data_IF_982360789759
#
_entry.id   IF_982360789759
#
_cell.length_a   1.000
_cell.length_b   1.000
_cell.length_c   1.000
_cell.angle_alpha   90.00
_cell.angle_beta   90.00
_cell.angle_gamma   90.00
#
_symmetry.space_group_name_H-M   'P 1'
#
loop_
_entity.id
_entity.type
_entity.pdbx_description
1 polymer ?
#
# COMPACT_ATOMS: atom_id res chain seq x y z
N UNK A 1 31.33 -3.71 -11.23
CA UNK A 1 30.52 -4.38 -12.22
C UNK A 1 29.27 -3.92 -11.23
N UNK A 2 27.99 -3.25 -12.05
CA UNK A 2 27.13 -2.89 -11.89
C UNK A 2 26.13 -4.45 -11.65
N UNK A 3 25.61 -3.77 -10.17
CA UNK A 3 24.45 -5.12 -9.94
C UNK A 3 23.35 -4.58 -10.01
N UNK A 4 22.30 -5.00 -11.32
CA UNK A 4 20.64 -4.52 -11.41
C UNK A 4 20.23 -4.93 -10.48
N UNK A 5 19.34 -3.69 -9.16
CA UNK A 5 18.61 -4.32 -8.40
C UNK A 5 16.91 -4.31 -9.10
N UNK A 6 16.27 -5.44 -8.54
CA UNK A 6 15.13 -5.40 -9.28
C UNK A 6 14.17 -5.08 -8.23
N UNK A 7 13.27 -3.83 -8.60
CA UNK A 7 12.41 -3.10 -7.70
C UNK A 7 11.34 -3.27 -8.34
N UNK A 8 10.54 -3.46 -6.80
CA UNK A 8 8.54 -3.72 -7.14
C UNK A 8 8.12 -2.71 -6.52
N UNK A 9 6.61 -2.01 -6.38
CA UNK A 9 5.86 -1.43 -5.88
C UNK A 9 5.19 -2.09 -5.22
N UNK A 10 4.56 -1.84 -3.80
CA UNK A 10 3.64 -2.58 -2.80
C UNK A 10 3.21 -1.22 -2.83
N UNK A 11 1.23 -1.82 -2.84
CA UNK A 11 0.17 -1.07 -2.58
C UNK A 11 -0.66 -1.68 -1.96
N UNK A 12 -0.72 -1.29 -0.40
CA UNK A 12 -2.21 -1.74 0.69
C UNK A 12 -3.29 -0.51 0.45
N UNK A 13 -4.29 -0.72 0.29
CA UNK A 13 -5.49 -0.05 0.82
C UNK A 13 -6.30 -0.75 2.46
N UNK A 14 -6.29 0.17 3.07
CA UNK A 14 -6.01 -0.35 4.33
C UNK A 14 -7.31 0.92 5.41
N UNK A 15 -8.19 0.19 6.44
CA UNK A 15 -8.45 1.38 7.38
C UNK A 15 -7.52 2.13 7.93
N UNK A 16 -8.25 3.71 7.93
CA UNK A 16 -7.33 4.97 8.52
C UNK A 16 -6.78 4.33 9.49
N UNK A 17 -7.24 3.81 10.79
CA UNK A 17 -7.05 3.28 12.29
C UNK A 17 -5.60 2.86 12.29
N UNK A 18 -5.30 1.60 10.86
CA UNK A 18 -3.90 0.59 11.16
C UNK A 18 -2.92 1.87 10.82
N UNK A 19 -3.10 2.68 10.16
CA UNK A 19 -1.92 3.41 9.37
C UNK A 19 -0.90 3.80 10.76
N UNK A 20 -0.98 3.96 11.78
CA UNK A 20 0.15 4.40 13.02
C UNK A 20 0.79 3.05 12.99
N UNK A 21 0.57 2.38 13.49
CA UNK A 21 0.76 0.65 13.68
C UNK A 21 1.60 0.24 12.38
N UNK A 22 1.18 0.12 11.40
CA UNK A 22 1.71 -0.35 10.55
C UNK A 22 3.12 0.98 10.26
N UNK A 23 3.11 2.21 10.54
CA UNK A 23 3.80 3.18 10.57
C UNK A 23 5.03 2.72 11.52
N UNK A 24 4.67 2.55 12.58
CA UNK A 24 5.57 2.26 14.19
C UNK A 24 6.10 0.58 13.83
N UNK A 25 5.73 -0.54 13.03
CA UNK A 25 6.13 -1.16 12.41
C UNK A 25 7.40 -1.23 11.13
N UNK A 26 6.86 -0.35 10.49
CA UNK A 26 7.69 -0.45 9.39
C UNK A 26 9.30 0.52 10.27
N UNK A 27 9.33 1.55 11.17
CA UNK A 27 10.18 2.17 11.31
C UNK A 27 11.61 0.90 11.38
N UNK A 28 11.20 -0.20 12.22
CA UNK A 28 11.83 -1.50 12.90
C UNK A 28 12.11 -2.28 11.70
N UNK A 29 12.08 -2.08 10.30
CA UNK A 29 12.49 -2.97 9.38
C UNK A 29 13.85 -2.09 8.61
N UNK A 30 14.98 -3.00 8.71
CA UNK A 30 16.71 -2.22 8.39
C UNK A 30 16.04 -1.99 6.82
N UNK A 31 16.45 -0.83 6.49
CA UNK A 31 16.93 -0.57 4.94
C UNK A 31 15.64 -0.18 4.34
N UNK A 32 14.08 0.82 5.15
CA UNK A 32 12.89 0.93 5.00
C UNK A 32 13.11 1.60 4.07
N UNK A 33 12.44 1.72 2.98
CA UNK A 33 12.34 2.63 1.95
C UNK A 33 11.49 3.89 1.95
N UNK A 34 11.08 3.85 3.10
CA UNK A 34 9.87 4.89 2.71
C UNK A 34 8.56 4.19 2.45
N UNK A 35 7.60 5.45 2.57
CA UNK A 35 6.04 5.26 1.89
C UNK A 35 5.67 6.41 1.52
N UNK A 36 4.27 6.59 1.04
CA UNK A 36 3.52 7.55 0.64
C UNK A 36 2.15 6.88 0.82
N UNK A 37 1.46 8.10 1.36
CA UNK A 37 0.44 7.78 1.75
C UNK A 37 -0.60 8.73 1.53
N UNK A 38 -2.08 8.66 0.77
CA UNK A 38 -2.87 8.67 0.06
C UNK A 38 -4.27 8.67 0.86
N UNK A 39 -4.96 9.44 1.21
CA UNK A 39 -6.71 9.22 1.59
C UNK A 39 -7.47 8.96 0.32
N UNK A 40 -8.04 7.94 0.66
CA UNK A 40 -8.63 7.40 -0.34
C UNK A 40 -10.43 6.94 -0.32
N UNK A 41 -11.21 7.36 -1.33
CA UNK A 41 -12.40 6.39 -0.16
C UNK A 41 -12.54 5.31 -1.09
N UNK A 42 -12.90 3.93 -0.48
CA UNK A 42 -13.34 2.73 -0.74
C UNK A 42 -14.56 2.49 -1.59
N UNK A 43 -15.12 1.58 -1.83
CA UNK A 43 -16.49 1.07 -2.07
C UNK A 43 -15.96 -0.49 -2.39
N UNK A 44 -16.36 -1.23 -1.32
CA UNK A 44 -16.02 -2.84 -1.38
C UNK A 44 -17.11 -4.13 -1.54
N UNK A 45 -16.71 -5.22 -2.00
CA UNK A 45 -17.67 -6.15 -1.74
C UNK A 45 -18.64 -6.14 -0.83
N UNK A 46 -18.55 -5.87 0.47
CA UNK A 46 -19.07 -5.82 1.41
C UNK A 46 -20.59 -4.86 1.07
N UNK A 47 -20.73 -4.66 0.34
CA UNK A 47 -21.71 -4.04 -0.02
C UNK A 47 -23.59 -4.79 -0.44
N UNK A 48 -24.33 -4.61 0.70
CA UNK A 48 -25.29 -5.78 0.37
C UNK A 48 -26.45 -5.75 -0.18
N UNK A 49 -26.50 -4.32 -1.16
CA UNK A 49 -27.86 -3.72 -2.09
C UNK A 49 -27.32 -2.81 -2.95
N UNK A 50 -27.46 -3.16 -4.46
CA UNK A 50 -27.69 -2.16 -5.34
C UNK A 50 -28.53 -1.72 -5.03
N UNK A 51 -28.67 -0.27 -4.07
CA UNK A 51 -29.60 0.46 -4.52
C UNK A 51 -30.18 1.53 -5.52
N UNK A 52 -31.14 1.88 -6.47
CA UNK A 52 -30.94 3.12 -6.81
C UNK A 52 -30.86 4.17 -6.37
N UNK A 53 -30.87 4.35 -5.41
CA UNK A 53 -30.93 5.71 -4.06
C UNK A 53 -29.80 6.37 -4.35
N UNK A 54 -29.29 7.65 -5.26
CA UNK A 54 -27.89 8.18 -4.71
C UNK A 54 -27.94 8.77 -2.94
N UNK A 55 -28.44 8.98 -2.47
CA UNK A 55 -28.28 8.55 -0.84
C UNK A 55 -27.54 7.59 -0.77
N UNK A 56 -27.49 6.41 -0.68
CA UNK A 56 -27.12 5.35 -0.61
C UNK A 56 -25.87 5.27 -1.01
N UNK A 57 -25.95 5.63 -2.56
CA UNK A 57 -24.51 5.27 -3.27
C UNK A 57 -23.38 6.36 -2.37
N UNK A 58 -23.76 7.26 -2.28
CA UNK A 58 -22.97 8.19 -1.54
C UNK A 58 -22.37 8.32 -0.01
N UNK A 59 -23.40 6.85 0.77
CA UNK A 59 -22.80 6.44 2.07
C UNK A 59 -21.91 5.18 1.91
N UNK A 60 -22.34 4.45 0.61
CA UNK A 60 -21.33 3.66 0.47
C UNK A 60 -20.18 3.69 0.45
N UNK A 61 -19.46 4.37 0.26
CA UNK A 61 -18.20 4.77 0.05
C UNK A 61 -17.37 5.07 2.01
N UNK A 62 -16.39 4.10 2.16
CA UNK A 62 -16.16 4.28 3.09
C UNK A 62 -14.33 5.04 3.08
N UNK A 63 -13.89 6.19 3.90
CA UNK A 63 -12.71 6.32 3.62
C UNK A 63 -11.48 5.59 4.04
N UNK A 64 -10.15 5.16 3.16
CA UNK A 64 -9.38 3.94 3.48
C UNK A 64 -8.20 4.83 3.23
N UNK A 65 -6.94 4.25 3.51
CA UNK A 65 -5.73 4.94 3.07
C UNK A 65 -4.50 4.10 2.00
N UNK A 66 -4.32 4.37 1.14
CA UNK A 66 -3.52 4.20 -0.06
C UNK A 66 -2.25 4.10 0.56
N UNK A 67 -1.28 2.99 0.62
CA UNK A 67 -0.17 3.22 1.16
C UNK A 67 0.67 2.88 -0.42
N UNK A 68 1.92 3.19 -0.85
CA UNK A 68 2.69 3.34 -1.67
C UNK A 68 4.07 3.42 -1.35
N UNK A 69 4.83 1.98 -2.02
CA UNK A 69 6.14 1.83 -1.48
C UNK A 69 7.01 1.39 -2.78
N UNK A 70 7.81 1.84 -3.41
CA UNK A 70 8.81 1.58 -4.34
C UNK A 70 10.23 0.36 -2.96
N UNK A 71 10.29 -0.47 -3.49
CA UNK A 71 11.62 -1.69 -2.74
C UNK A 71 12.25 -2.10 -3.33
N UNK A 72 13.63 -2.74 -2.88
CA UNK A 72 14.22 -3.02 -3.49
C UNK A 72 13.25 -5.04 -3.34
N UNK A 73 13.68 -6.20 -4.44
CA UNK A 73 12.71 -7.35 -4.37
C UNK A 73 12.79 -7.70 -3.25
N UNK A 74 14.11 -7.86 -2.11
CA UNK A 74 14.29 -8.42 -1.01
C UNK A 74 13.52 -8.21 -0.14
N UNK A 75 13.07 -6.79 0.36
CA UNK A 75 12.52 -6.44 1.32
C UNK A 75 11.33 -7.07 1.45
N UNK A 76 10.79 -7.09 -0.18
CA UNK A 76 9.14 -7.22 -0.20
C UNK A 76 8.82 -7.91 0.82
N UNK A 77 8.64 -9.39 1.01
CA UNK A 77 8.74 -10.42 1.71
C UNK A 77 8.26 -9.93 3.66
N UNK A 78 8.87 -9.11 3.94
CA UNK A 78 9.30 -8.37 5.35
C UNK A 78 8.41 -7.04 5.24
N UNK A 79 8.03 -6.66 4.53
CA UNK A 79 7.10 -5.52 4.01
C UNK A 79 5.59 -6.12 4.21
N UNK A 80 5.51 -6.84 3.44
CA UNK A 80 4.12 -7.82 3.39
C UNK A 80 3.60 -8.57 4.52
N UNK A 81 4.79 -8.51 5.18
CA UNK A 81 4.42 -9.97 6.41
C UNK A 81 4.14 -8.67 7.79
N UNK A 82 4.93 -7.37 7.61
CA UNK A 82 4.43 -6.53 8.75
C UNK A 82 2.67 -5.86 8.20
N UNK A 83 2.77 -5.70 6.84
CA UNK A 83 1.06 -4.93 6.52
C UNK A 83 0.29 -6.28 7.32
N UNK A 84 0.62 -7.11 6.71
CA UNK A 84 -0.34 -8.83 7.08
C UNK A 84 -0.66 -8.60 8.54
N UNK A 85 0.74 -8.96 9.48
CA UNK A 85 0.40 -8.92 10.85
C UNK A 85 -0.17 -7.62 11.50
N UNK A 86 0.22 -6.42 10.92
CA UNK A 86 -0.40 -5.30 11.46
C UNK A 86 -2.38 -5.00 11.32
N UNK A 87 -2.81 -5.22 9.90
CA UNK A 87 -3.78 -5.45 9.04
C UNK A 87 -4.67 -6.18 9.55
N UNK A 88 -4.33 -7.19 9.59
CA UNK A 88 -5.72 -8.82 9.33
C UNK A 88 -5.70 -8.78 10.53
N UNK A 89 -7.63 -9.03 10.60
CA UNK A 89 -8.59 -9.43 11.66
C UNK A 89 -9.35 -10.27 11.55
N UNK A 90 -9.91 -11.01 10.07
CA UNK A 90 -10.33 -11.78 9.36
C UNK A 90 -11.39 -11.36 9.32
N UNK A 91 -11.62 -9.78 9.53
CA UNK A 91 -13.14 -9.77 8.99
C UNK A 91 -13.14 -8.79 7.87
N UNK A 92 -14.13 -9.06 7.25
CA UNK A 92 -14.41 -7.71 6.00
C UNK A 92 -13.86 -6.09 6.12
N UNK A 93 -13.29 -5.68 5.23
CA UNK A 93 -12.84 -4.21 5.45
C UNK A 93 -11.31 -4.29 6.09
N UNK A 94 -10.40 -5.15 6.12
CA UNK A 94 -9.48 -5.21 6.28
C UNK A 94 -8.08 -5.14 5.41
N UNK A 95 -8.64 -4.73 4.14
CA UNK A 95 -8.21 -4.27 2.99
C UNK A 95 -7.68 -5.07 2.53
N UNK A 96 -6.66 -4.84 1.51
CA UNK A 96 -5.93 -5.51 0.68
C UNK A 96 -4.59 -5.62 0.15
N UNK A 97 -3.34 -5.78 -0.02
CA UNK A 97 -2.11 -5.82 -0.42
C UNK A 97 -1.68 -6.14 -1.65
N UNK A 98 -0.58 -5.47 -2.35
CA UNK A 98 -0.60 -6.07 -3.91
C UNK A 98 1.09 -5.77 -4.32
N UNK A 99 1.58 -6.60 -5.41
CA UNK A 99 2.93 -6.27 -5.21
C UNK A 99 2.75 -6.09 -6.96
N UNK A 100 3.51 -4.94 -7.86
CA UNK A 100 3.95 -5.13 -9.34
C UNK A 100 5.27 -4.74 -9.41
N UNK A 101 5.69 -4.90 -10.45
CA UNK A 101 7.16 -5.38 -10.96
C UNK A 101 7.30 -3.63 -11.36
N UNK A 102 8.51 -3.07 -11.19
CA UNK A 102 8.73 -1.67 -11.37
C UNK A 102 9.99 -1.83 -12.53
N UNK A 103 9.31 -1.57 -13.43
CA UNK A 103 10.63 -1.73 -14.44
C UNK A 103 11.82 -1.03 -14.49
N UNK A 104 11.49 0.40 -14.11
CA UNK A 104 12.76 1.31 -13.97
C UNK A 104 12.00 2.61 -12.73
N UNK A 105 13.18 2.87 -12.34
CA UNK A 105 13.32 3.79 -11.30
C UNK A 105 14.30 4.69 -10.77
N UNK A 106 14.07 5.73 -10.98
CA UNK A 106 15.30 6.66 -10.70
C UNK A 106 15.24 7.54 -9.94
N UNK A 107 15.93 8.12 -9.19
CA UNK A 107 16.08 8.71 -7.62
C UNK A 107 16.11 10.14 -8.56
N UNK A 108 15.13 10.82 -8.06
CA UNK A 108 15.84 12.68 -8.84
C UNK A 108 16.91 12.79 -8.12
N UNK A 109 17.60 12.63 -7.09
CA UNK A 109 18.62 13.25 -6.41
C UNK A 109 19.89 12.50 -6.94
N UNK A 110 20.07 11.17 -7.68
CA UNK A 110 20.83 10.87 -8.21
C UNK A 110 21.12 11.45 -9.74
N UNK A 111 20.45 12.42 -10.05
CA UNK A 111 20.98 12.89 -11.15
C UNK A 111 21.58 12.01 -12.29
N UNK A 112 20.92 10.75 -12.77
CA UNK A 112 21.20 10.28 -14.13
C UNK A 112 20.52 10.11 -15.20
N UNK A 113 21.69 10.04 -16.00
CA UNK A 113 21.26 10.35 -17.21
C UNK A 113 20.47 8.92 -18.08
N UNK A 114 19.27 10.01 -18.64
CA UNK A 114 18.09 8.93 -19.35
C UNK A 114 18.57 8.98 -20.74
N UNK A 115 18.95 7.68 -21.50
CA UNK A 115 18.85 7.63 -22.80
C UNK A 115 18.15 6.78 -23.37
#
# INVERSE_FOLDING_TARGET
MNRITLMKEIKAIIPPHRLPKIRSAMRNLKNFPGMTVTKVDGCGHGLKKVTDDLRQELTDYTPKILIQMLTPDDLVEGILQIIVEVAHTGQQGDGLVWVTPIERMIRLSEKITVE
#
